data_IF_084253112207
#
_entry.id   IF_084253112207
#
_cell.length_a   1.000
_cell.length_b   1.000
_cell.length_c   1.000
_cell.angle_alpha   90.00
_cell.angle_beta   90.00
_cell.angle_gamma   90.00
#
_symmetry.space_group_name_H-M   'P 1'
#
loop_
_entity.id
_entity.type
_entity.pdbx_description
1 polymer ?
#
# COMPACT_ATOMS: atom_id res chain seq x y z
N UNK A 1 -32.44 14.54 39.68
CA UNK A 1 -34.18 14.16 39.08
C UNK A 1 -33.44 14.82 37.37
N UNK A 2 -33.27 13.78 36.85
CA UNK A 2 -33.09 13.75 35.06
C UNK A 2 -32.94 12.71 34.85
N UNK A 3 -33.70 11.86 34.71
CA UNK A 3 -33.79 10.22 34.23
C UNK A 3 -34.00 10.63 32.51
N UNK A 4 -33.62 9.33 31.51
CA UNK A 4 -34.04 9.35 30.44
C UNK A 4 -32.80 9.48 29.47
N UNK A 5 -31.94 9.03 28.80
CA UNK A 5 -31.49 8.91 27.25
C UNK A 5 -31.50 7.15 27.20
N UNK A 6 -32.74 7.24 26.85
CA UNK A 6 -32.95 6.33 25.80
C UNK A 6 -31.22 5.35 24.68
N UNK A 7 -31.59 4.35 24.99
CA UNK A 7 -30.34 3.69 23.74
C UNK A 7 -30.87 3.89 22.51
N UNK A 8 -30.16 4.92 21.41
CA UNK A 8 -30.60 5.21 20.39
C UNK A 8 -30.04 4.13 19.01
N UNK A 9 -30.85 3.70 18.72
CA UNK A 9 -30.35 2.82 17.80
C UNK A 9 -29.49 3.42 16.50
N UNK A 10 -28.03 2.68 16.14
CA UNK A 10 -27.26 3.04 15.24
C UNK A 10 -27.43 3.19 13.74
N UNK A 11 -29.19 2.53 13.99
CA UNK A 11 -29.13 2.41 12.30
C UNK A 11 -29.77 3.90 11.90
N UNK A 12 -30.68 4.53 12.85
CA UNK A 12 -30.94 6.05 12.90
C UNK A 12 -30.28 7.10 12.54
N UNK A 13 -29.16 6.56 13.39
CA UNK A 13 -28.10 7.87 13.11
C UNK A 13 -27.22 7.48 11.66
N UNK A 14 -27.32 6.83 11.15
CA UNK A 14 -27.04 6.75 9.33
C UNK A 14 -28.08 7.67 8.38
N UNK A 15 -29.34 6.99 8.92
CA UNK A 15 -30.33 8.10 8.52
C UNK A 15 -30.11 9.50 8.56
N UNK A 16 -30.11 9.81 9.60
CA UNK A 16 -30.21 11.02 10.18
C UNK A 16 -29.08 11.78 9.41
N UNK A 17 -28.13 10.99 9.48
CA UNK A 17 -26.52 11.60 8.44
C UNK A 17 -27.05 12.25 7.30
N UNK A 18 -27.67 11.11 6.20
CA UNK A 18 -28.01 11.17 5.66
C UNK A 18 -29.20 12.13 4.26
N UNK A 19 -29.83 12.65 5.73
CA UNK A 19 -31.16 13.86 5.71
C UNK A 19 -30.51 15.36 5.57
N UNK A 20 -29.13 15.45 6.44
CA UNK A 20 -28.68 16.52 6.56
C UNK A 20 -27.59 16.59 5.20
N UNK A 21 -27.78 16.45 4.49
CA UNK A 21 -26.79 16.24 3.31
C UNK A 21 -27.49 17.42 2.03
N UNK A 22 -28.47 17.84 2.28
CA UNK A 22 -28.80 19.30 0.89
C UNK A 22 -28.51 20.49 1.41
N UNK A 23 -27.30 20.55 2.48
CA UNK A 23 -26.54 21.78 2.96
C UNK A 23 -24.89 21.68 2.90
N UNK A 24 -24.30 21.26 1.93
CA UNK A 24 -22.93 22.10 1.63
C UNK A 24 -21.77 21.76 2.50
N UNK A 25 -20.91 20.42 2.75
CA UNK A 25 -20.12 20.42 3.79
C UNK A 25 -19.81 18.98 3.43
N UNK A 26 -18.31 19.01 3.43
CA UNK A 26 -17.64 18.01 2.73
C UNK A 26 -17.74 16.87 4.05
N UNK A 27 -18.10 15.98 3.71
CA UNK A 27 -18.22 14.48 4.23
C UNK A 27 -16.54 13.86 4.01
N UNK A 28 -16.37 13.17 5.47
CA UNK A 28 -14.85 13.12 5.37
C UNK A 28 -15.14 11.16 5.17
N UNK A 29 -13.83 10.91 4.53
CA UNK A 29 -14.13 9.09 4.48
C UNK A 29 -14.86 8.34 5.70
N UNK A 30 -15.90 7.72 4.71
CA UNK A 30 -16.90 7.20 6.01
C UNK A 30 -16.91 5.34 5.45
N UNK A 31 -17.11 4.54 6.36
CA UNK A 31 -17.23 3.36 6.39
C UNK A 31 -19.23 3.12 6.14
N UNK A 32 -19.35 2.27 5.53
CA UNK A 32 -20.25 1.72 4.74
C UNK A 32 -20.42 0.40 4.45
N UNK A 33 -22.05 -0.06 4.99
CA UNK A 33 -22.39 -1.52 4.39
C UNK A 33 -22.91 -1.82 3.63
N UNK A 34 -22.47 -2.44 2.28
CA UNK A 34 -23.32 -2.48 0.99
C UNK A 34 -24.06 -3.39 1.19
N UNK A 35 -25.00 -4.22 0.70
CA UNK A 35 -25.90 -5.03 0.80
C UNK A 35 -25.94 -5.52 -1.18
N UNK A 36 -25.61 -6.80 -0.72
CA UNK A 36 -24.76 -7.12 -2.51
C UNK A 36 -26.46 -8.18 -2.84
N UNK A 37 -26.52 -8.01 -3.66
CA UNK A 37 -27.44 -8.92 -4.79
C UNK A 37 -27.56 -10.38 -3.93
N UNK A 38 -26.76 -11.29 -3.56
CA UNK A 38 -26.27 -12.54 -3.31
C UNK A 38 -26.77 -12.73 -2.04
N UNK A 39 -27.66 -11.15 -1.15
CA UNK A 39 -27.87 -11.73 0.05
C UNK A 39 -27.07 -11.18 1.08
N UNK A 40 -25.65 -11.17 0.95
CA UNK A 40 -24.27 -10.76 1.84
C UNK A 40 -24.70 -9.14 2.08
N UNK A 41 -23.25 -8.85 2.81
CA UNK A 41 -23.03 -7.26 3.16
C UNK A 41 -21.51 -7.28 2.78
N UNK A 42 -21.34 -6.36 1.93
CA UNK A 42 -19.75 -5.95 2.01
C UNK A 42 -19.30 -4.19 2.85
N UNK A 43 -18.52 -4.37 3.84
CA UNK A 43 -17.75 -3.07 4.70
C UNK A 43 -16.78 -3.18 3.77
N UNK A 44 -17.28 -1.11 3.19
CA UNK A 44 -16.25 -0.78 2.10
C UNK A 44 -16.13 1.02 2.52
N UNK A 45 -15.28 1.76 2.04
CA UNK A 45 -14.78 2.82 2.34
C UNK A 45 -15.48 3.79 1.25
N UNK A 46 -16.84 4.59 1.61
CA UNK A 46 -17.09 5.44 0.41
C UNK A 46 -16.19 6.86 0.92
N UNK A 47 -15.80 7.67 -0.17
CA UNK A 47 -15.26 8.65 -0.70
C UNK A 47 -15.84 9.75 -1.20
N UNK A 48 -16.77 10.50 -0.57
CA UNK A 48 -17.65 11.38 -1.52
C UNK A 48 -16.91 12.86 -1.69
N UNK A 49 -16.47 13.49 -2.64
CA UNK A 49 -15.54 14.72 -2.85
C UNK A 49 -15.90 15.25 -4.23
N UNK A 50 -15.21 16.47 -4.72
CA UNK A 50 -15.50 17.44 -5.86
C UNK A 50 -14.40 16.48 -6.58
N UNK A 51 -15.57 15.39 -7.64
CA UNK A 51 -14.95 14.82 -8.73
C UNK A 51 -16.03 14.50 -9.70
N UNK A 52 -15.70 14.13 -10.87
CA UNK A 52 -16.39 13.73 -12.47
C UNK A 52 -16.63 12.32 -12.24
N UNK A 53 -15.49 11.66 -12.05
CA UNK A 53 -15.41 9.87 -12.34
C UNK A 53 -15.69 9.49 -11.21
N UNK A 54 -16.56 8.21 -11.57
CA UNK A 54 -16.71 7.35 -9.75
C UNK A 54 -15.54 6.36 -10.40
N UNK A 55 -14.57 6.07 -9.11
CA UNK A 55 -13.83 5.04 -9.20
C UNK A 55 -13.56 4.12 -8.19
N UNK A 56 -13.41 2.76 -7.81
CA UNK A 56 -13.37 1.70 -7.24
C UNK A 56 -11.97 1.02 -7.32
N UNK A 57 -11.78 1.23 -6.21
CA UNK A 57 -9.84 0.69 -5.98
C UNK A 57 -9.90 -0.28 -4.64
N UNK A 58 -9.01 -0.72 -3.97
CA UNK A 58 -8.90 -1.23 -2.50
C UNK A 58 -7.69 -0.52 -2.46
N UNK A 59 -8.34 -0.34 -0.84
CA UNK A 59 -7.28 0.55 0.30
C UNK A 59 -5.92 0.18 0.20
N UNK A 60 -4.80 0.64 0.74
CA UNK A 60 -3.24 -0.05 1.39
C UNK A 60 -3.93 -0.97 2.38
N UNK A 61 -4.84 -0.87 3.36
CA UNK A 61 -5.14 -1.64 4.32
C UNK A 61 -6.31 -3.24 3.50
N UNK A 62 -6.75 -3.20 2.33
CA UNK A 62 -7.19 -4.15 1.60
C UNK A 62 -8.89 -3.83 1.89
N UNK A 63 -9.26 -2.88 2.27
CA UNK A 63 -10.58 -2.97 2.12
C UNK A 63 -11.35 -1.51 1.08
N UNK A 64 -12.13 -2.65 0.49
CA UNK A 64 -12.59 -2.01 -0.83
C UNK A 64 -13.03 -0.24 -0.81
N UNK A 65 -12.55 0.50 -1.51
CA UNK A 65 -13.32 2.34 -1.76
C UNK A 65 -13.84 2.48 -2.94
N UNK A 66 -14.87 3.21 -2.91
CA UNK A 66 -15.87 3.87 -4.00
C UNK A 66 -15.64 5.13 -3.70
N UNK A 67 -15.06 5.72 -4.75
CA UNK A 67 -14.84 7.03 -4.48
C UNK A 67 -16.07 7.89 -5.63
N UNK A 68 -16.47 8.55 -5.01
CA UNK A 68 -17.91 9.12 -6.12
C UNK A 68 -17.91 10.89 -6.09
N UNK A 69 -18.76 11.36 -6.71
CA UNK A 69 -18.79 12.90 -6.79
C UNK A 69 -20.14 12.93 -5.61
N UNK A 70 -20.80 14.38 -5.57
CA UNK A 70 -21.21 14.97 -4.60
C UNK A 70 -22.71 14.61 -5.12
N UNK A 71 -23.46 14.47 -4.40
CA UNK A 71 -24.90 13.71 -5.65
C UNK A 71 -25.09 12.90 -5.61
N UNK A 72 -23.96 11.73 -5.66
CA UNK A 72 -24.02 9.97 -6.11
C UNK A 72 -25.35 9.36 -4.95
N UNK A 73 -26.24 8.79 -5.41
CA UNK A 73 -27.07 8.09 -4.27
C UNK A 73 -26.95 7.11 -4.10
N UNK A 74 -26.57 6.49 -2.84
CA UNK A 74 -26.29 5.20 -1.97
C UNK A 74 -27.00 3.94 -3.07
N UNK A 75 -28.23 3.56 -3.98
CA UNK A 75 -28.88 2.96 -4.82
C UNK A 75 -27.67 3.29 -5.74
N UNK A 76 -27.02 4.11 -7.06
CA UNK A 76 -26.65 3.82 -7.97
C UNK A 76 -24.95 3.67 -6.97
N UNK A 77 -24.42 3.74 -5.93
CA UNK A 77 -23.33 3.04 -5.11
C UNK A 77 -23.28 1.91 -5.28
N UNK A 78 -24.99 0.90 -4.52
CA UNK A 78 -25.02 -0.26 -4.56
C UNK A 78 -25.35 -0.84 -6.09
N UNK A 79 -25.56 -0.54 -7.16
CA UNK A 79 -25.47 -0.81 -8.04
C UNK A 79 -24.14 -0.95 -9.03
N UNK A 80 -23.45 -0.04 -8.80
CA UNK A 80 -21.84 -0.26 -9.65
C UNK A 80 -21.01 -1.01 -8.39
N UNK A 81 -21.51 -1.62 -6.96
CA UNK A 81 -20.96 -2.44 -6.19
C UNK A 81 -20.99 -3.65 -6.87
N UNK A 82 -22.10 -4.41 -7.20
CA UNK A 82 -22.74 -4.98 -7.29
C UNK A 82 -22.70 -5.45 -8.88
N UNK A 83 -22.47 -4.89 -9.90
CA UNK A 83 -21.84 -4.74 -10.91
C UNK A 83 -20.19 -5.33 -11.10
N UNK A 84 -19.82 -4.87 -10.12
CA UNK A 84 -18.11 -4.88 -9.76
C UNK A 84 -17.84 -5.89 -8.68
N UNK A 85 -18.45 -6.75 -7.81
CA UNK A 85 -18.28 -8.00 -7.29
C UNK A 85 -17.56 -8.81 -7.50
N UNK A 86 -17.63 -9.42 -9.08
CA UNK A 86 -16.88 -10.21 -8.76
C UNK A 86 -15.01 -9.69 -8.66
N UNK A 87 -14.55 -8.70 -9.28
CA UNK A 87 -13.19 -8.26 -9.92
C UNK A 87 -12.91 -7.13 -8.22
N UNK A 88 -13.70 -6.94 -7.41
CA UNK A 88 -13.75 -6.69 -5.70
C UNK A 88 -13.14 -7.89 -4.87
N UNK A 89 -13.82 -8.82 -5.27
CA UNK A 89 -13.49 -10.19 -4.35
C UNK A 89 -12.24 -10.82 -4.69
N UNK A 90 -12.12 -10.67 -6.05
CA UNK A 90 -11.10 -10.90 -6.73
C UNK A 90 -9.88 -10.56 -6.42
N UNK A 91 -9.68 -8.89 -6.13
CA UNK A 91 -8.66 -8.21 -5.70
C UNK A 91 -8.53 -8.07 -4.27
N UNK A 92 -9.51 -8.31 -3.53
CA UNK A 92 -8.94 -8.52 -2.02
C UNK A 92 -8.60 -9.89 -1.69
N UNK A 93 -9.29 -11.21 -2.41
CA UNK A 93 -8.49 -12.64 -2.44
C UNK A 93 -6.72 -12.19 -3.38
N UNK A 94 -6.75 -11.40 -3.65
CA UNK A 94 -5.47 -11.14 -4.66
C UNK A 94 -4.64 -10.34 -3.39
N UNK A 95 -4.92 -9.79 -2.61
CA UNK A 95 -4.36 -8.66 -1.38
C UNK A 95 -4.05 -9.81 -0.03
N UNK A 96 -4.73 -10.67 -0.06
CA UNK A 96 -4.70 -11.57 1.23
C UNK A 96 -4.13 -12.32 1.16
N UNK A 97 -4.07 -13.41 -0.60
CA UNK A 97 -2.93 -14.32 -0.58
C UNK A 97 -1.89 -13.58 -0.76
N UNK A 98 -1.29 -12.23 -0.96
CA UNK A 98 0.02 -11.84 -1.18
C UNK A 98 0.60 -11.44 0.26
N UNK A 99 1.60 -12.43 0.92
CA UNK A 99 2.38 -12.20 2.01
C UNK A 99 3.42 -11.20 1.47
N UNK A 100 3.16 -10.01 2.14
CA UNK A 100 3.85 -8.56 2.06
C UNK A 100 4.55 -8.10 3.04
N UNK A 101 4.02 -6.58 3.12
CA UNK A 101 4.20 -6.15 4.54
C UNK A 101 3.50 -6.72 5.77
N UNK A 102 3.88 -6.19 6.75
CA UNK A 102 3.07 -6.20 8.09
C UNK A 102 1.04 -5.59 8.07
N UNK A 103 0.79 -6.63 8.71
CA UNK A 103 -0.87 -6.58 8.74
C UNK A 103 -1.02 -6.04 10.49
N UNK A 104 -0.80 -7.25 10.39
CA UNK A 104 -1.12 -7.26 12.38
C UNK A 104 -0.42 -7.57 13.14
N UNK A 105 0.90 -6.97 12.90
CA UNK A 105 2.25 -6.66 13.83
C UNK A 105 2.16 -8.18 15.02
N UNK A 106 1.59 -9.03 14.74
CA UNK A 106 1.32 -10.47 16.05
C UNK A 106 2.63 -11.32 15.49
N UNK A 107 2.57 -11.86 17.22
CA UNK A 107 3.92 -12.83 16.67
C UNK A 107 3.43 -14.01 16.14
N UNK A 108 4.33 -14.55 14.94
CA UNK A 108 4.03 -15.93 13.75
C UNK A 108 3.47 -14.97 12.72
N UNK A 109 3.32 -14.03 12.30
CA UNK A 109 3.00 -13.52 11.52
C UNK A 109 3.90 -13.45 10.26
N UNK A 110 3.50 -14.11 9.28
CA UNK A 110 4.29 -14.41 7.87
C UNK A 110 4.19 -12.80 6.90
N UNK A 111 5.46 -12.35 6.63
CA UNK A 111 5.80 -11.27 5.81
C UNK A 111 6.56 -11.12 4.68
N UNK A 112 7.07 -10.95 4.13
CA UNK A 112 8.21 -10.94 2.90
C UNK A 112 8.57 -9.46 2.72
N UNK A 113 10.15 -10.49 3.14
CA UNK A 113 11.47 -9.19 2.70
C UNK A 113 12.19 -9.36 1.69
N UNK A 114 12.77 -8.80 1.04
CA UNK A 114 14.30 -8.93 0.14
C UNK A 114 13.70 -10.27 -0.98
N UNK A 115 12.20 -10.52 -0.86
CA UNK A 115 11.90 -11.90 -2.02
C UNK A 115 11.95 -13.19 -0.88
N UNK A 116 12.05 -13.03 0.15
CA UNK A 116 11.81 -13.86 1.47
C UNK A 116 10.24 -13.79 2.35
N UNK A 117 10.01 -15.46 2.79
CA UNK A 117 8.83 -15.33 3.18
C UNK A 117 9.64 -15.46 4.87
N UNK A 118 9.34 -14.47 5.81
CA UNK A 118 9.57 -14.42 7.36
C UNK A 118 8.70 -14.18 7.99
N UNK A 119 8.58 -14.66 9.43
CA UNK A 119 8.00 -14.73 10.30
C UNK A 119 8.46 -13.59 11.70
N UNK A 120 7.05 -12.39 11.82
CA UNK A 120 6.86 -11.93 13.05
C UNK A 120 7.45 -12.48 13.90
N UNK A 121 8.79 -12.83 14.87
CA UNK A 121 8.82 -13.28 16.11
C UNK A 121 9.01 -12.35 17.21
N UNK A 122 8.34 -12.20 18.18
CA UNK A 122 8.18 -11.59 19.41
C UNK A 122 9.23 -12.39 20.38
N UNK A 123 10.25 -11.45 21.10
CA UNK A 123 11.33 -11.62 21.69
C UNK A 123 11.99 -11.32 22.76
N UNK A 124 12.02 -11.75 24.11
CA UNK A 124 12.00 -10.94 25.55
C UNK A 124 12.94 -9.64 24.91
N UNK A 125 13.13 -8.50 25.31
CA UNK A 125 13.71 -7.48 25.56
C UNK A 125 15.57 -7.70 25.82
N UNK A 126 15.41 -8.62 26.84
CA UNK A 126 16.55 -8.69 27.76
C UNK A 126 17.15 -9.58 26.86
N UNK A 127 17.13 -10.25 25.71
CA UNK A 127 18.04 -10.89 24.43
C UNK A 127 18.69 -9.98 23.81
N UNK A 128 18.16 -8.95 23.02
CA UNK A 128 18.67 -7.93 22.55
C UNK A 128 17.84 -6.60 22.28
N UNK A 129 18.03 -5.60 22.00
CA UNK A 129 17.35 -4.61 22.21
C UNK A 129 16.89 -3.42 20.80
N UNK A 130 17.81 -3.84 19.75
CA UNK A 130 17.20 -3.92 18.25
C UNK A 130 16.60 -5.11 17.53
N UNK A 131 15.38 -4.45 16.63
CA UNK A 131 14.96 -5.69 15.51
C UNK A 131 16.59 -6.09 14.72
N UNK A 132 16.03 -7.30 14.55
CA UNK A 132 16.49 -8.14 13.54
C UNK A 132 16.26 -8.89 13.07
N UNK A 133 16.68 -9.41 11.09
CA UNK A 133 16.03 -10.26 10.74
C UNK A 133 17.53 -11.00 10.35
N UNK A 134 16.90 -12.06 10.36
CA UNK A 134 17.37 -13.32 9.79
C UNK A 134 16.67 -13.98 8.50
N UNK A 135 17.19 -15.10 8.53
CA UNK A 135 16.77 -15.98 6.81
C UNK A 135 15.61 -16.54 7.02
N UNK A 136 14.67 -16.56 7.90
CA UNK A 136 13.29 -17.40 8.30
C UNK A 136 12.50 -16.25 9.34
N UNK A 137 13.10 -15.17 10.24
CA UNK A 137 12.15 -14.50 10.98
C UNK A 137 12.70 -12.97 11.16
N UNK A 138 12.15 -12.46 11.50
CA UNK A 138 12.21 -10.91 12.05
C UNK A 138 11.98 -10.37 13.13
N UNK A 139 12.99 -10.76 14.00
CA UNK A 139 12.88 -10.51 15.62
C UNK A 139 12.83 -9.30 15.63
N UNK A 140 11.61 -9.17 16.92
CA UNK A 140 11.20 -7.98 17.49
C UNK A 140 11.50 -7.89 18.87
N UNK A 141 12.14 -7.01 19.53
CA UNK A 141 12.23 -7.05 20.79
C UNK A 141 11.42 -6.40 21.74
N UNK A 142 10.47 -7.16 22.66
CA UNK A 142 9.65 -6.74 23.00
C UNK A 142 9.82 -6.88 24.94
N UNK A 143 8.83 -6.66 25.95
CA UNK A 143 9.02 -6.59 26.93
C UNK A 143 7.48 -6.84 27.60
N UNK A 144 6.78 -7.40 28.89
CA UNK A 144 5.36 -7.82 28.55
C UNK A 144 4.57 -6.30 29.38
N UNK A 145 5.20 -5.23 29.25
CA UNK A 145 4.75 -3.47 28.96
C UNK A 145 4.83 -3.38 27.86
N UNK A 146 5.46 -3.78 26.74
CA UNK A 146 5.32 -3.14 24.83
C UNK A 146 3.53 -3.80 24.83
N UNK A 147 3.02 -2.04 24.26
CA UNK A 147 2.17 -1.68 23.12
C UNK A 147 2.19 -2.14 22.24
N UNK A 148 0.83 -2.78 21.62
CA UNK A 148 0.33 -2.70 20.15
C UNK A 148 1.13 -1.73 19.42
N UNK A 149 0.72 -0.39 19.55
CA UNK A 149 1.06 0.47 18.80
C UNK A 149 2.85 0.72 19.35
N UNK A 150 3.46 0.27 20.14
CA UNK A 150 5.36 0.20 20.43
C UNK A 150 5.60 -0.61 19.21
N UNK A 151 5.12 -2.08 19.46
CA UNK A 151 5.75 -2.97 18.40
C UNK A 151 5.32 -2.54 16.80
N UNK A 152 4.46 -2.04 16.83
CA UNK A 152 3.84 -1.48 15.12
C UNK A 152 5.26 -0.77 14.85
N UNK A 153 5.38 0.55 15.59
CA UNK A 153 6.51 1.61 15.65
C UNK A 153 7.64 1.09 15.05
N UNK A 154 7.95 0.25 15.98
CA UNK A 154 9.41 -0.52 16.07
C UNK A 154 9.56 -1.16 14.82
N UNK A 155 8.64 -2.28 14.05
CA UNK A 155 8.55 -2.86 13.36
C UNK A 155 8.70 -2.24 12.14
N UNK A 156 7.74 -0.90 11.59
CA UNK A 156 7.64 -0.04 11.08
C UNK A 156 8.97 0.64 10.60
N UNK A 157 9.43 1.05 12.09
CA UNK A 157 10.93 1.92 11.62
C UNK A 157 12.18 0.36 11.13
N UNK A 158 12.10 0.02 11.33
CA UNK A 158 13.16 -1.54 11.47
C UNK A 158 13.25 -1.53 9.51
N UNK A 159 11.62 -1.54 9.31
CA UNK A 159 11.32 -1.99 8.02
C UNK A 159 12.01 -0.85 6.92
N UNK A 160 10.90 0.63 7.27
CA UNK A 160 11.91 1.61 6.46
C UNK A 160 13.13 1.84 6.62
N UNK A 161 14.15 1.53 7.60
CA UNK A 161 15.25 1.82 7.68
C UNK A 161 16.15 0.39 6.70
N UNK A 162 15.73 -0.69 6.72
CA UNK A 162 15.90 -1.58 5.52
C UNK A 162 15.64 -1.32 4.33
N UNK A 163 14.77 -0.75 4.60
CA UNK A 163 14.09 -0.41 2.91
C UNK A 163 15.20 0.57 2.33
N UNK A 164 15.48 1.38 3.05
CA UNK A 164 16.07 2.76 2.24
C UNK A 164 17.37 2.46 2.84
N UNK A 165 18.17 1.56 3.29
CA UNK A 165 19.44 1.10 2.98
C UNK A 165 19.50 0.31 1.49
N UNK A 166 18.79 -0.77 1.79
CA UNK A 166 18.80 -1.69 0.40
C UNK A 166 18.61 -1.02 -0.86
N UNK A 167 17.79 0.12 -1.29
CA UNK A 167 17.49 0.89 -2.53
C UNK A 167 18.54 1.98 -2.32
N UNK A 168 19.58 2.17 -1.52
CA UNK A 168 20.26 3.31 -1.34
C UNK A 168 21.50 2.37 -1.99
N UNK A 169 21.39 1.36 -1.78
CA UNK A 169 22.68 0.84 -1.92
C UNK A 169 22.71 0.08 -3.87
N UNK A 170 21.43 -0.67 -4.18
CA UNK A 170 20.71 -0.61 -5.51
C UNK A 170 21.50 0.47 -6.44
N UNK A 171 20.62 1.93 -5.54
CA UNK A 171 20.48 3.16 -6.59
C UNK A 171 22.24 3.20 -6.85
N UNK A 172 23.07 3.38 -5.45
CA UNK A 172 24.27 3.43 -6.32
C UNK A 172 25.16 2.88 -7.09
N UNK A 173 24.88 0.97 -6.81
CA UNK A 173 24.94 0.35 -7.74
C UNK A 173 24.80 0.59 -9.26
N UNK A 174 22.81 0.96 -9.24
CA UNK A 174 23.28 1.05 -10.63
C UNK A 174 23.46 2.22 -11.41
N UNK A 175 23.57 3.53 -10.58
CA UNK A 175 24.18 4.93 -11.00
C UNK A 175 26.07 4.63 -11.82
N UNK A 176 26.65 3.83 -10.96
CA UNK A 176 27.82 3.44 -11.45
C UNK A 176 28.09 2.48 -12.58
N UNK A 177 26.90 1.29 -12.60
CA UNK A 177 26.95 1.15 -13.79
C UNK A 177 26.50 1.46 -14.97
N UNK A 178 25.37 2.63 -15.04
CA UNK A 178 24.75 2.91 -16.25
C UNK A 178 25.73 4.93 -16.44
N UNK A 179 26.04 5.34 -15.88
CA UNK A 179 26.83 6.50 -15.57
C UNK A 179 25.94 7.76 -15.45
N UNK A 180 24.23 7.64 -15.01
CA UNK A 180 23.45 8.53 -15.35
C UNK A 180 22.95 9.02 -13.95
N UNK A 181 23.43 9.92 -13.91
CA UNK A 181 23.46 10.45 -12.33
C UNK A 181 22.17 11.35 -12.29
N UNK A 182 21.24 11.02 -11.27
CA UNK A 182 20.27 12.18 -10.81
C UNK A 182 19.85 13.12 -10.00
N UNK A 183 19.64 14.06 -9.75
CA UNK A 183 20.19 15.79 -9.06
C UNK A 183 20.01 15.08 -7.56
N UNK A 184 18.31 14.28 -7.19
CA UNK A 184 18.00 13.72 -5.86
C UNK A 184 17.20 12.86 -6.16
N UNK A 185 17.48 11.87 -4.90
CA UNK A 185 17.00 10.22 -5.07
C UNK A 185 16.26 10.23 -3.54
N UNK A 186 14.97 10.10 -3.43
CA UNK A 186 14.37 9.75 -2.14
C UNK A 186 13.69 8.86 -2.01
N UNK A 187 13.62 7.93 -1.06
CA UNK A 187 12.70 6.69 -0.70
C UNK A 187 12.04 7.20 0.32
N UNK A 188 10.26 6.77 -0.17
CA UNK A 188 9.60 6.83 0.59
C UNK A 188 8.26 5.79 0.24
N UNK A 189 7.07 6.24 0.72
CA UNK A 189 6.03 5.41 0.79
C UNK A 189 4.92 6.20 -0.39
N UNK A 190 4.58 5.09 -1.59
CA UNK A 190 3.86 5.52 -2.45
C UNK A 190 2.76 4.91 -2.70
N UNK A 191 1.55 5.43 -3.36
CA UNK A 191 0.31 4.37 -2.94
C UNK A 191 0.19 3.86 -5.21
N UNK A 192 0.93 4.60 -5.75
CA UNK A 192 0.00 3.87 -7.25
C UNK A 192 1.50 3.50 -8.15
N UNK A 193 2.23 3.53 -7.58
CA UNK A 193 3.98 3.05 -8.53
C UNK A 193 5.05 2.63 -7.31
N UNK A 194 5.88 1.61 -8.23
CA UNK A 194 7.08 1.55 -7.35
C UNK A 194 8.48 2.83 -7.51
N UNK A 195 8.60 3.28 -8.04
CA UNK A 195 9.12 4.23 -8.77
C UNK A 195 8.56 5.74 -9.70
N UNK A 196 9.42 6.70 -9.81
CA UNK A 196 9.00 8.01 -10.40
C UNK A 196 9.82 9.04 -10.74
N UNK A 197 10.21 9.16 -11.80
CA UNK A 197 11.25 10.08 -12.41
C UNK A 197 10.14 11.20 -12.90
N UNK A 198 11.35 12.67 -12.32
CA UNK A 198 10.24 13.84 -12.87
C UNK A 198 10.96 14.51 -13.74
N UNK A 199 11.04 16.00 -14.50
CA UNK A 199 11.75 16.24 -15.66
C UNK A 199 12.52 16.84 -14.71
N UNK A 200 13.17 17.55 -13.47
CA UNK A 200 14.22 17.86 -13.26
C UNK A 200 15.27 16.89 -12.31
N UNK A 201 14.97 15.82 -12.97
CA UNK A 201 16.08 14.99 -12.49
C UNK A 201 15.97 14.16 -11.49
N UNK A 202 14.84 14.51 -10.38
CA UNK A 202 14.72 13.80 -9.35
C UNK A 202 13.71 12.20 -8.95
N UNK A 203 14.43 11.43 -8.47
CA UNK A 203 13.88 10.34 -8.55
C UNK A 203 13.05 9.83 -6.88
N UNK A 204 12.19 9.03 -7.22
CA UNK A 204 11.42 8.68 -5.79
C UNK A 204 11.51 7.50 -5.96
N UNK A 205 11.66 6.51 -4.97
CA UNK A 205 11.40 4.89 -5.29
C UNK A 205 10.41 4.47 -3.86
N UNK A 206 9.15 3.58 -4.02
CA UNK A 206 8.96 3.64 -2.95
C UNK A 206 9.58 2.03 -2.44
N UNK A 207 9.21 2.73 -0.79
CA UNK A 207 9.79 1.69 0.20
C UNK A 207 9.19 0.46 0.39
N UNK A 208 7.89 0.12 -0.31
CA UNK A 208 7.23 -1.08 -0.42
C UNK A 208 7.91 -2.07 -1.47
N UNK A 209 8.64 -1.57 -2.07
CA UNK A 209 9.63 -2.65 -2.73
C UNK A 209 10.40 -3.52 -2.52
N UNK A 210 11.13 -3.21 -1.14
CA UNK A 210 11.45 -3.97 -0.15
C UNK A 210 10.87 -6.02 -0.09
N UNK A 211 9.59 -5.55 -0.01
CA UNK A 211 8.68 -6.58 -0.40
C UNK A 211 9.34 -8.07 -1.75
N UNK A 212 10.36 -7.45 -2.59
CA UNK A 212 11.00 -7.95 -3.53
C UNK A 212 12.29 -8.04 -3.27
N UNK A 213 12.71 -9.00 -4.06
CA UNK A 213 14.31 -9.95 -4.13
C UNK A 213 15.18 -8.28 -4.92
N UNK A 214 16.27 -8.40 -4.26
CA UNK A 214 17.16 -7.47 -4.35
C UNK A 214 17.33 -6.99 -6.34
N UNK A 215 17.00 -8.22 -7.11
CA UNK A 215 16.81 -7.47 -8.63
C UNK A 215 16.18 -6.88 -9.19
N UNK A 216 14.86 -6.81 -8.45
CA UNK A 216 13.71 -6.53 -8.66
C UNK A 216 13.57 -5.10 -7.89
N UNK A 217 14.56 -5.00 -6.94
CA UNK A 217 14.90 -3.51 -6.44
C UNK A 217 15.58 -2.79 -7.38
N UNK A 218 16.84 -3.78 -8.12
CA UNK A 218 17.84 -2.88 -9.12
C UNK A 218 16.70 -2.53 -10.56
N UNK A 219 15.97 -3.54 -10.49
CA UNK A 219 15.42 -2.96 -12.19
C UNK A 219 14.13 -1.25 -11.74
N UNK A 220 13.90 -1.24 -10.49
CA UNK A 220 12.98 -0.37 -10.45
C UNK A 220 13.90 0.56 -10.10
N UNK A 221 15.16 0.59 -9.52
CA UNK A 221 16.18 1.96 -9.62
C UNK A 221 16.92 2.21 -11.08
N UNK A 222 17.05 0.94 -11.92
CA UNK A 222 17.46 0.90 -13.01
C UNK A 222 16.51 1.91 -14.24
N UNK A 223 15.17 1.52 -13.91
CA UNK A 223 14.08 2.09 -14.80
C UNK A 223 13.56 3.58 -14.25
N UNK A 224 14.21 4.03 -13.41
CA UNK A 224 14.00 5.41 -12.84
C UNK A 224 14.76 6.26 -13.46
N UNK A 225 16.35 5.78 -13.49
CA UNK A 225 17.65 6.28 -13.94
C UNK A 225 17.15 6.27 -15.64
N UNK A 226 16.85 5.68 -16.42
CA UNK A 226 16.60 5.53 -17.55
C UNK A 226 15.77 6.62 -17.77
N UNK A 227 14.51 6.97 -17.21
CA UNK A 227 13.77 7.85 -17.44
C UNK A 227 14.63 9.45 -17.40
N UNK A 228 16.14 9.39 -16.94
CA UNK A 228 16.72 10.63 -17.23
C UNK A 228 17.17 10.95 -18.51
N UNK A 229 17.25 9.64 -19.37
CA UNK A 229 17.68 10.35 -20.65
C UNK A 229 15.80 10.30 -21.58
N UNK A 230 15.08 9.01 -21.26
CA UNK A 230 14.03 8.87 -22.24
C UNK A 230 12.93 8.91 -20.84
N UNK A 231 12.06 10.30 -20.83
CA UNK A 231 10.74 10.25 -20.07
C UNK A 231 9.48 9.62 -20.32
N UNK A 232 9.44 9.01 -21.60
CA UNK A 232 8.64 7.83 -21.82
C UNK A 232 8.87 6.50 -22.30
N UNK A 233 8.26 5.96 -22.45
CA UNK A 233 8.42 3.94 -22.27
C UNK A 233 8.36 3.58 -23.56
N UNK A 234 9.19 4.62 -24.59
CA UNK A 234 9.24 4.35 -26.01
C UNK A 234 10.23 3.34 -26.26
N UNK A 235 10.65 3.06 -27.44
CA UNK A 235 11.63 1.41 -28.33
C UNK A 235 12.81 1.91 -27.69
N UNK A 236 13.43 2.87 -27.54
CA UNK A 236 14.32 3.70 -27.41
C UNK A 236 14.41 3.42 -25.58
N UNK A 237 13.72 3.86 -24.58
CA UNK A 237 13.60 3.64 -23.81
C UNK A 237 13.91 2.14 -22.88
N UNK A 238 13.23 1.04 -23.86
CA UNK A 238 13.21 -0.12 -23.39
C UNK A 238 14.43 -0.87 -24.39
N UNK A 239 15.26 0.07 -25.11
CA UNK A 239 16.67 -0.68 -25.93
C UNK A 239 17.39 -0.38 -24.57
N UNK A 240 17.39 0.99 -24.00
CA UNK A 240 18.27 1.37 -22.79
C UNK A 240 18.35 0.34 -21.41
N UNK A 241 16.93 0.39 -20.90
CA UNK A 241 16.79 -0.54 -19.63
C UNK A 241 17.34 -1.98 -20.42
N UNK A 242 17.32 -2.95 -22.04
CA UNK A 242 17.53 -3.82 -21.73
C UNK A 242 18.98 -4.22 -21.84
N UNK A 243 19.52 -3.20 -22.36
CA UNK A 243 21.40 -3.03 -22.37
C UNK A 243 21.70 -3.37 -20.78
N UNK A 244 20.99 -2.94 -19.69
CA UNK A 244 21.57 -3.17 -18.21
C UNK A 244 20.91 -3.85 -17.69
N UNK A 245 19.69 -4.66 -17.80
CA UNK A 245 19.20 -5.55 -17.14
C UNK A 245 18.28 -6.21 -18.75
N UNK A 246 18.95 -7.21 -19.32
CA UNK A 246 18.80 -7.80 -20.28
C UNK A 246 17.21 -8.62 -19.87
N UNK A 247 16.91 -9.38 -18.90
CA UNK A 247 15.87 -10.42 -18.09
C UNK A 247 14.72 -9.20 -17.40
N UNK A 248 14.68 -8.21 -17.88
CA UNK A 248 13.46 -6.73 -17.04
C UNK A 248 12.21 -7.36 -17.60
N UNK A 249 12.18 -8.16 -18.52
CA UNK A 249 10.99 -8.47 -19.02
C UNK A 249 10.19 -9.54 -17.88
N UNK A 250 11.00 -10.30 -17.50
CA UNK A 250 11.20 -11.40 -16.56
C UNK A 250 10.77 -11.08 -15.34
N UNK A 251 11.19 -9.93 -14.69
CA UNK A 251 11.49 -9.08 -13.35
C UNK A 251 10.22 -8.30 -13.10
N UNK A 252 9.60 -7.43 -14.69
CA UNK A 252 8.27 -6.59 -14.58
C UNK A 252 7.26 -7.91 -14.56
N UNK A 253 7.15 -9.01 -15.01
CA UNK A 253 6.42 -10.04 -14.35
C UNK A 253 6.19 -10.22 -13.72
N UNK A 254 6.96 -10.49 -12.66
CA UNK A 254 7.26 -11.30 -11.22
C UNK A 254 6.61 -9.80 -10.20
N UNK A 255 6.75 -8.63 -10.79
CA UNK A 255 6.48 -7.21 -9.95
C UNK A 255 4.95 -6.96 -9.91
N UNK A 256 4.09 -7.67 -10.77
CA UNK A 256 2.94 -7.59 -11.40
C UNK A 256 2.10 -8.60 -10.60
N UNK A 257 2.51 -9.87 -10.06
CA UNK A 257 1.95 -11.01 -9.70
C UNK A 257 2.23 -10.82 -8.16
#
# INVERSE_FOLDING_TARGET
MYSLLGKTDMNEGLTALIFVYERRVAMPKGYADIKLADGGELRMIIDIGKRKNISLRISEEGTPEIRVPYGCSMDKISDIVNKNINWIRKAEASLNRRIGLPKTYQNGELIRLLGKEVAICHKDVNDFFEPKLTDNELLIPISKFSTEQQVRSLTDKFISELAYSEISACMKEMIEITGLMPEKVTVKQMSASWGRCISNKHISINSKVIVFDRSCIRYVCLHELCHLVHMNHSAEFWSLVGKYCPDYKRIKQIMKN
#
